data_IF_667417600460
#
_entry.id   IF_667417600460
#
_cell.length_a   1.000
_cell.length_b   1.000
_cell.length_c   1.000
_cell.angle_alpha   90.00
_cell.angle_beta   90.00
_cell.angle_gamma   90.00
#
_symmetry.space_group_name_H-M   'P 1'
#
loop_
_entity.id
_entity.type
_entity.pdbx_description
1 polymer ?
#
# COMPACT_ATOMS: atom_id res chain seq x y z
N UNK A 1 11.82 -7.74 6.39
CA UNK A 1 11.66 -8.81 5.27
C UNK A 1 10.92 -8.34 4.25
N UNK A 2 11.77 -8.32 3.19
CA UNK A 2 11.00 -8.13 2.00
C UNK A 2 9.79 -8.19 1.62
N UNK A 3 8.88 -8.16 1.06
CA UNK A 3 7.48 -8.13 0.18
C UNK A 3 7.60 -8.19 -1.00
N UNK A 4 7.25 -8.88 -2.14
CA UNK A 4 6.78 -8.56 -3.52
C UNK A 4 5.28 -8.71 -3.52
N UNK A 5 5.41 -7.89 -4.90
CA UNK A 5 4.27 -8.17 -5.82
C UNK A 5 3.32 -9.31 -6.00
N UNK A 6 2.28 -9.89 -5.88
CA UNK A 6 2.02 -11.15 -5.79
C UNK A 6 1.49 -11.07 -7.73
N UNK A 7 1.43 -9.99 -8.19
CA UNK A 7 0.72 -10.11 -9.73
C UNK A 7 1.90 -9.76 -10.36
N UNK A 8 2.69 -8.72 -10.88
CA UNK A 8 3.84 -8.33 -10.84
C UNK A 8 5.04 -8.35 -10.36
N UNK A 9 5.30 -8.76 -9.44
CA UNK A 9 6.71 -9.55 -8.78
C UNK A 9 7.40 -8.15 -8.35
N UNK A 10 6.96 -6.95 -8.00
CA UNK A 10 8.15 -5.89 -7.82
C UNK A 10 8.08 -6.05 -6.52
N UNK A 11 9.53 -5.13 -6.38
CA UNK A 11 9.42 -5.20 -4.56
C UNK A 11 8.82 -4.16 -3.87
N UNK A 12 8.15 -4.62 -3.12
CA UNK A 12 6.89 -3.48 -2.50
C UNK A 12 7.68 -2.88 -1.11
N UNK A 13 7.68 -1.53 -1.41
CA UNK A 13 7.57 -0.05 -0.11
C UNK A 13 7.06 -0.51 1.11
N UNK A 14 7.61 -0.01 1.94
CA UNK A 14 6.60 -0.25 3.62
C UNK A 14 5.14 0.85 3.25
N UNK A 15 5.16 1.91 2.69
CA UNK A 15 3.96 2.44 2.36
C UNK A 15 3.01 1.38 1.44
N UNK A 16 3.48 0.85 0.56
CA UNK A 16 2.81 0.10 -0.87
C UNK A 16 2.14 -1.07 0.53
N UNK A 17 2.97 -1.62 1.26
CA UNK A 17 2.40 -2.79 2.01
C UNK A 17 1.02 -1.91 3.10
N UNK A 18 1.83 -1.10 3.79
CA UNK A 18 0.83 -0.32 5.12
C UNK A 18 -0.38 -0.14 3.93
N UNK A 19 -0.64 0.41 3.13
CA UNK A 19 -1.34 0.66 1.85
C UNK A 19 -2.77 -0.54 1.85
N UNK A 20 -2.11 -1.50 1.06
CA UNK A 20 -2.90 -2.78 1.21
C UNK A 20 -3.40 -3.70 2.70
N UNK A 21 -2.89 -3.38 3.63
CA UNK A 21 -2.83 -3.60 5.14
C UNK A 21 -4.12 -2.45 5.54
N UNK A 22 -4.14 -1.77 4.99
CA UNK A 22 -5.24 -0.63 5.40
C UNK A 22 -6.37 -1.09 4.63
N UNK A 23 -6.60 -0.97 3.09
CA UNK A 23 -7.53 -1.23 2.18
C UNK A 23 -8.35 -2.46 2.25
N UNK A 24 -7.35 -3.65 2.62
CA UNK A 24 -7.62 -5.31 1.96
C UNK A 24 -8.21 -5.38 3.28
N UNK A 25 -6.47 -5.83 4.23
CA UNK A 25 -6.84 -6.20 5.54
C UNK A 25 -5.37 -6.86 6.38
N UNK A 26 -5.69 -6.41 7.56
CA UNK A 26 -4.19 -6.09 8.23
C UNK A 26 -3.52 -7.66 8.13
N UNK A 27 -4.29 -8.81 8.41
CA UNK A 27 -3.67 -10.09 8.34
C UNK A 27 -3.28 -10.33 6.93
N UNK A 28 -3.30 -9.80 5.78
CA UNK A 28 -2.84 -10.66 4.66
C UNK A 28 -1.64 -10.28 4.14
N UNK A 29 -1.72 -11.87 3.58
CA UNK A 29 0.27 -12.35 3.44
C UNK A 29 0.11 -12.32 1.98
N UNK A 30 -0.43 -11.83 1.47
CA UNK A 30 -0.35 -11.43 -0.17
C UNK A 30 -0.29 -10.08 0.01
N UNK A 31 0.62 -9.34 -1.22
CA UNK A 31 0.45 -7.69 -1.38
C UNK A 31 0.90 -7.58 -3.09
N UNK A 32 0.07 -6.31 -3.10
CA UNK A 32 -0.16 -5.71 -4.55
C UNK A 32 0.65 -4.29 -4.18
N UNK A 33 1.39 -4.32 -5.03
CA UNK A 33 2.36 -3.17 -5.88
C UNK A 33 1.37 -1.68 -5.89
N UNK A 34 1.86 -0.61 -6.03
CA UNK A 34 0.94 0.53 -5.90
C UNK A 34 -0.03 0.98 -7.17
N UNK A 35 1.03 0.30 -8.42
CA UNK A 35 0.30 0.47 -9.51
C UNK A 35 -0.90 -0.46 -9.57
N UNK A 36 -0.48 -2.11 -9.29
CA UNK A 36 -1.72 -2.88 -9.04
C UNK A 36 -2.96 -2.89 -8.29
N UNK A 37 -2.07 -2.50 -7.16
CA UNK A 37 -3.20 -2.24 -6.19
C UNK A 37 -4.53 -1.04 -6.64
N UNK A 38 -4.24 -0.22 -6.95
CA UNK A 38 -4.79 0.97 -7.65
C UNK A 38 -5.54 0.63 -9.23
N UNK A 39 -4.80 -0.48 -9.55
CA UNK A 39 -5.80 -1.10 -10.53
C UNK A 39 -7.33 -1.88 -10.21
N UNK A 40 -6.96 -2.31 -9.40
CA UNK A 40 -7.56 -3.27 -8.52
C UNK A 40 -8.90 -2.50 -7.89
N UNK A 41 -8.87 -1.75 -7.12
CA UNK A 41 -9.50 -0.35 -7.11
C UNK A 41 -10.05 0.32 -7.89
N UNK A 42 -9.69 0.36 -8.42
CA UNK A 42 -10.05 1.77 -9.97
C UNK A 42 -9.86 3.13 -9.87
N UNK A 43 -8.45 3.43 -9.13
CA UNK A 43 -8.49 4.41 -8.29
C UNK A 43 -6.57 4.96 -9.10
N UNK A 44 -6.70 6.46 -9.20
CA UNK A 44 -4.55 6.68 -9.70
C UNK A 44 -4.07 6.62 -8.81
N UNK A 45 -2.72 6.48 -9.08
CA UNK A 45 -1.88 6.47 -7.93
C UNK A 45 -1.71 7.46 -7.15
N UNK A 46 -1.78 8.66 -7.70
CA UNK A 46 -2.05 10.15 -7.08
C UNK A 46 -3.05 10.50 -5.96
N UNK A 47 -4.25 9.36 -5.99
CA UNK A 47 -5.70 9.10 -5.42
C UNK A 47 -5.17 8.31 -3.58
N UNK A 48 -3.80 7.48 -4.42
CA UNK A 48 -3.39 6.43 -3.32
C UNK A 48 -2.28 6.85 -2.56
N UNK A 49 -1.58 8.02 -2.73
CA UNK A 49 -0.71 8.59 -2.31
C UNK A 49 -1.23 9.58 -1.37
N UNK A 50 -2.06 10.33 -1.59
CA UNK A 50 -3.23 11.50 -0.91
C UNK A 50 -3.65 10.46 0.07
N UNK A 51 -4.07 9.30 -0.10
CA UNK A 51 -5.16 8.46 1.27
C UNK A 51 -3.30 8.24 2.13
N UNK A 52 -2.36 8.06 1.70
CA UNK A 52 -1.02 7.35 2.31
C UNK A 52 -1.01 8.68 3.21
N UNK A 53 -0.87 10.13 2.78
CA UNK A 53 -0.33 11.00 3.00
C UNK A 53 -1.29 11.39 4.63
N UNK A 54 -2.54 11.37 4.23
CA UNK A 54 -3.92 11.04 5.05
C UNK A 54 -3.78 10.39 6.89
N UNK A 55 -3.31 9.31 6.08
CA UNK A 55 -3.00 8.30 7.00
C UNK A 55 -2.36 8.51 7.90
N UNK A 56 -0.97 9.18 7.46
CA UNK A 56 0.30 9.82 8.39
C UNK A 56 -0.04 10.56 8.98
N UNK A 57 -0.61 11.36 8.58
CA UNK A 57 -1.49 13.00 9.30
C UNK A 57 -2.22 12.33 10.80
N UNK A 58 -2.75 11.30 10.64
CA UNK A 58 -3.86 10.32 11.57
C UNK A 58 -3.14 9.81 12.36
N UNK A 59 -2.14 9.62 12.76
CA UNK A 59 -1.25 8.88 13.09
C UNK A 59 -1.24 7.83 13.03
N UNK A 60 -0.93 7.18 11.95
CA UNK A 60 -1.33 5.85 11.47
C UNK A 60 0.18 4.98 11.46
N UNK A 61 0.23 4.08 12.17
CA UNK A 61 1.66 3.54 12.74
C UNK A 61 1.93 2.17 11.29
N UNK A 62 1.41 2.34 10.53
CA UNK A 62 1.21 0.81 9.23
C UNK A 62 2.17 2.02 8.41
N UNK A 63 2.25 3.31 8.53
CA UNK A 63 3.11 4.08 7.40
C UNK A 63 4.15 4.81 8.29
N UNK A 64 5.74 4.73 7.56
CA UNK A 64 6.69 5.40 8.04
C UNK A 64 7.34 6.64 7.38
N UNK A 65 8.03 7.66 7.45
CA UNK A 65 8.57 8.63 6.61
C UNK A 65 9.61 8.05 6.02
N UNK A 66 9.78 7.66 4.65
CA UNK A 66 11.26 6.52 4.18
C UNK A 66 11.72 7.75 3.28
#
# INVERSE_FOLDING_TARGET
MDRFCIKCGKKLTHNEIGLHKKLVNRGSVEFLCMGCLCERFKITTGTAYAMIEKFKRNGCTLFSDE
#
